data_IF_056448699440
#
_entry.id   IF_056448699440
#
_cell.length_a   1.000
_cell.length_b   1.000
_cell.length_c   1.000
_cell.angle_alpha   90.00
_cell.angle_beta   90.00
_cell.angle_gamma   90.00
#
_symmetry.space_group_name_H-M   'P 1'
#
loop_
_entity.id
_entity.type
_entity.pdbx_description
1 polymer ?
#
# COMPACT_ATOMS: atom_id res chain seq x y z
N UNK A 1 9.36 -17.03 15.34
CA UNK A 1 9.41 -15.90 14.51
C UNK A 1 10.00 -16.13 13.32
N UNK A 2 10.49 -17.34 12.88
CA UNK A 2 11.14 -17.31 11.54
C UNK A 2 9.63 -17.70 10.56
N UNK A 3 8.66 -17.92 10.58
CA UNK A 3 7.33 -18.06 9.95
C UNK A 3 6.52 -16.51 9.81
N UNK A 4 6.82 -15.62 10.51
CA UNK A 4 6.03 -14.83 10.76
C UNK A 4 6.09 -13.80 9.34
N UNK A 5 7.21 -13.51 9.13
CA UNK A 5 7.69 -12.35 8.15
C UNK A 5 7.00 -12.63 6.33
N UNK A 6 7.17 -14.02 6.52
CA UNK A 6 6.78 -14.67 5.09
C UNK A 6 5.14 -14.33 4.92
N UNK A 7 3.93 -14.40 5.60
CA UNK A 7 2.85 -14.12 5.55
C UNK A 7 2.51 -12.57 5.55
N UNK A 8 3.41 -11.95 6.03
CA UNK A 8 2.99 -10.25 6.32
C UNK A 8 3.40 -9.94 4.20
N UNK A 9 4.67 -10.55 3.65
CA UNK A 9 4.98 -9.84 3.02
C UNK A 9 3.84 -10.63 1.45
N UNK A 10 3.49 -11.37 1.47
CA UNK A 10 2.60 -12.51 0.65
C UNK A 10 1.11 -11.71 0.90
N UNK A 11 1.01 -11.12 1.91
CA UNK A 11 -0.58 -10.17 2.41
C UNK A 11 -0.50 -8.91 1.77
N UNK A 12 0.80 -8.35 1.77
CA UNK A 12 0.85 -6.90 1.15
C UNK A 12 0.64 -7.15 -0.03
N UNK A 13 1.64 -8.05 -1.07
CA UNK A 13 1.75 -7.79 -2.17
C UNK A 13 -0.02 -8.59 -2.72
N UNK A 14 -0.80 -9.39 -2.22
CA UNK A 14 -1.96 -9.41 -2.14
C UNK A 14 -2.72 -8.31 -2.29
N UNK A 15 -2.51 -7.89 -1.35
CA UNK A 15 -3.29 -6.31 -1.04
C UNK A 15 -2.66 -5.09 -2.43
N UNK A 16 -1.81 -5.21 -2.43
CA UNK A 16 -1.61 -4.49 -4.24
C UNK A 16 -2.16 -5.06 -5.44
N UNK A 17 -1.68 -6.19 -5.08
CA UNK A 17 -2.52 -6.87 -6.94
C UNK A 17 -3.87 -6.29 -6.75
N UNK A 18 -4.91 -6.47 -5.62
CA UNK A 18 -6.55 -5.93 -5.20
C UNK A 18 -6.68 -4.74 -5.81
N UNK A 19 -5.52 -3.78 -5.15
CA UNK A 19 -5.66 -2.19 -5.24
C UNK A 19 -5.36 -1.82 -7.17
N UNK A 20 -4.44 -2.83 -7.78
CA UNK A 20 -4.14 -2.40 -9.33
C UNK A 20 -3.00 -2.18 -9.45
N UNK A 21 -1.97 -2.04 -8.05
CA UNK A 21 -1.00 -1.11 -8.09
C UNK A 21 0.40 -1.75 -8.81
N UNK A 22 -0.05 -3.41 -9.06
CA UNK A 22 1.37 -3.49 -9.67
C UNK A 22 0.89 -4.52 -11.03
N UNK A 23 2.06 -3.91 -11.57
CA UNK A 23 2.44 -4.26 -13.47
C UNK A 23 3.00 -5.17 -12.99
N UNK A 24 4.07 -5.69 -12.38
CA UNK A 24 5.31 -6.98 -12.13
C UNK A 24 5.93 -6.80 -10.61
N UNK A 25 5.56 -8.33 -10.50
CA UNK A 25 6.40 -8.77 -8.78
C UNK A 25 8.04 -8.80 -9.72
N UNK A 26 9.70 -7.80 -9.27
CA UNK A 26 10.23 -8.62 -10.06
C UNK A 26 11.13 -9.11 -9.05
N UNK A 27 10.71 -9.34 -7.69
CA UNK A 27 11.52 -10.48 -6.73
C UNK A 27 10.42 -10.39 -5.47
N UNK A 28 10.25 -11.20 -5.44
CA UNK A 28 9.26 -11.49 -3.77
C UNK A 28 10.12 -12.26 -2.57
N UNK A 29 10.73 -11.60 -2.24
CA UNK A 29 11.55 -11.47 -1.11
C UNK A 29 10.34 -11.69 0.27
N UNK A 30 11.16 -12.25 1.08
CA UNK A 30 10.81 -12.69 2.57
C UNK A 30 10.50 -11.18 3.30
N UNK A 31 11.69 -10.44 3.30
CA UNK A 31 11.92 -9.17 4.15
C UNK A 31 11.56 -7.97 2.89
N UNK A 32 11.82 -8.66 1.46
CA UNK A 32 12.02 -7.18 0.61
C UNK A 32 11.13 -7.49 -0.42
N UNK A 33 10.31 -6.53 -0.84
CA UNK A 33 9.69 -7.27 -2.25
C UNK A 33 9.91 -6.21 -3.13
N UNK A 34 10.15 -6.70 -4.21
CA UNK A 34 10.76 -5.86 -5.27
C UNK A 34 9.51 -5.52 -6.75
N UNK A 35 9.04 -4.50 -7.10
CA UNK A 35 8.01 -4.49 -7.95
C UNK A 35 8.26 -3.13 -8.85
N UNK A 36 7.42 -3.77 -9.95
CA UNK A 36 6.82 -2.48 -10.78
C UNK A 36 5.58 -1.83 -10.64
N UNK A 37 5.30 -0.70 -10.79
CA UNK A 37 3.63 -0.11 -10.58
C UNK A 37 3.28 -0.15 -11.76
N UNK A 38 2.12 -0.04 -12.31
CA UNK A 38 1.46 0.18 -13.12
C UNK A 38 2.04 1.55 -13.81
N UNK A 39 2.19 2.65 -13.34
CA UNK A 39 2.83 3.84 -13.83
C UNK A 39 4.10 3.77 -14.53
N UNK A 40 4.82 2.55 -13.93
CA UNK A 40 6.48 2.22 -14.63
C UNK A 40 7.04 2.84 -13.74
N UNK A 41 7.40 3.04 -12.25
CA UNK A 41 7.86 3.41 -11.37
C UNK A 41 8.59 1.75 -10.85
N UNK A 42 9.90 1.82 -9.97
CA UNK A 42 10.02 0.59 -9.63
C UNK A 42 10.08 1.32 -8.18
N UNK A 43 9.62 -0.10 -7.49
CA UNK A 43 9.42 0.57 -5.31
C UNK A 43 9.98 -1.22 -5.14
N UNK A 44 10.74 -0.60 -4.02
CA UNK A 44 11.25 -1.67 -2.93
C UNK A 44 10.80 -1.79 -1.71
N UNK A 45 9.96 -3.04 -1.00
CA UNK A 45 9.24 -2.79 -0.30
C UNK A 45 10.20 -3.24 0.94
N UNK A 46 11.03 -2.69 2.12
CA UNK A 46 11.51 -3.27 3.19
C UNK A 46 10.94 -3.43 4.19
N UNK A 47 10.19 -5.25 4.76
CA UNK A 47 10.04 -5.09 6.42
C UNK A 47 10.83 -5.40 7.04
N UNK A 48 10.29 -4.41 7.52
CA UNK A 48 11.86 -4.36 9.26
C UNK A 48 11.32 -5.09 10.08
N UNK A 49 11.80 -6.49 10.77
CA UNK A 49 11.04 -7.11 11.84
C UNK A 49 12.61 -7.12 12.50
N UNK A 50 13.66 -6.18 12.57
CA UNK A 50 14.59 -6.03 13.53
C UNK A 50 15.11 -4.87 13.68
N UNK A 51 16.45 -4.38 14.60
CA UNK A 51 16.87 -3.24 14.37
C UNK A 51 17.21 -2.49 13.32
N UNK A 52 17.27 -1.26 13.04
CA UNK A 52 17.55 -0.65 11.50
C UNK A 52 18.43 0.36 12.07
N UNK A 53 19.86 0.63 12.07
CA UNK A 53 20.72 1.86 12.50
C UNK A 53 20.21 2.72 10.86
N UNK A 54 20.61 4.13 11.64
CA UNK A 54 20.32 5.28 10.53
C UNK A 54 21.68 4.77 9.37
N UNK A 55 22.56 4.79 9.56
CA UNK A 55 23.82 4.05 8.42
C UNK A 55 23.00 3.01 7.16
N UNK A 56 22.14 1.97 7.44
CA UNK A 56 21.59 1.09 7.08
C UNK A 56 20.52 1.59 6.35
N UNK A 57 20.11 2.29 7.01
CA UNK A 57 18.37 3.11 6.04
C UNK A 57 19.21 4.03 5.08
N UNK A 58 20.50 4.78 5.56
CA UNK A 58 21.01 5.35 4.45
C UNK A 58 22.00 4.98 3.30
N UNK A 59 22.69 3.75 3.41
CA UNK A 59 23.25 3.16 2.24
C UNK A 59 21.64 2.63 1.52
N UNK A 60 20.87 1.97 2.16
CA UNK A 60 20.19 1.55 1.36
C UNK A 60 18.98 2.12 0.11
N UNK A 61 18.50 3.69 0.94
CA UNK A 61 18.09 4.98 -0.03
C UNK A 61 18.81 5.41 -0.96
N UNK A 62 20.25 5.17 -0.58
CA UNK A 62 21.20 5.92 -1.42
C UNK A 62 21.45 4.85 -2.58
N UNK A 63 21.46 3.55 -2.65
CA UNK A 63 21.89 2.28 -3.44
C UNK A 63 20.49 2.59 -4.33
N UNK A 64 19.37 2.45 -3.71
CA UNK A 64 18.01 2.53 -4.56
C UNK A 64 17.85 3.60 -5.15
N UNK A 65 18.07 4.41 -4.61
CA UNK A 65 17.71 5.86 -5.55
C UNK A 65 18.39 6.05 -6.82
N UNK A 66 20.20 5.45 -6.37
CA UNK A 66 20.91 5.18 -7.64
C UNK A 66 20.73 4.44 -8.52
N UNK A 67 19.96 3.51 -8.44
CA UNK A 67 19.43 2.35 -9.48
C UNK A 67 17.96 2.70 -9.56
N UNK A 68 17.45 3.61 -9.72
CA UNK A 68 16.10 4.79 -10.01
C UNK A 68 15.02 3.78 -9.17
N UNK A 69 14.88 2.91 -8.11
CA UNK A 69 14.26 2.03 -7.56
C UNK A 69 13.33 3.18 -6.12
N UNK A 70 12.64 3.28 -6.23
CA UNK A 70 11.65 4.16 -5.01
C UNK A 70 11.59 3.46 -3.72
N UNK A 71 12.21 3.57 -2.57
CA UNK A 71 12.28 3.02 -1.30
C UNK A 71 10.99 3.09 -0.07
N UNK A 72 10.37 1.98 0.40
CA UNK A 72 9.42 2.27 1.17
C UNK A 72 10.14 1.70 2.46
N UNK A 73 9.81 1.92 3.67
CA UNK A 73 10.03 1.03 4.65
C UNK A 73 8.83 1.12 5.90
N UNK A 74 8.96 -0.33 5.98
CA UNK A 74 7.40 -0.76 6.78
C UNK A 74 7.69 -1.54 8.03
N UNK A 75 8.06 -0.94 9.02
CA UNK A 75 8.12 -1.68 10.28
C UNK A 75 7.38 -2.21 11.23
N UNK A 76 7.76 -3.66 12.08
CA UNK A 76 7.24 -4.36 12.49
C UNK A 76 6.84 -3.99 14.17
N UNK A 77 5.00 -2.68 14.27
CA UNK A 77 5.23 -2.61 15.34
C UNK A 77 5.61 -2.98 16.51
N UNK A 78 4.98 -3.95 17.02
CA UNK A 78 5.18 -4.41 18.84
C UNK A 78 6.78 -4.98 19.06
N UNK A 79 7.75 -4.97 17.80
CA UNK A 79 8.95 -5.29 18.14
C UNK A 79 9.44 -3.96 17.91
N UNK A 80 9.63 -2.95 17.14
CA UNK A 80 10.63 -1.91 16.71
C UNK A 80 10.01 -0.36 17.53
N UNK A 81 8.48 -0.29 17.76
CA UNK A 81 8.05 1.25 17.84
C UNK A 81 7.52 1.32 19.41
N UNK A 82 7.75 2.32 20.20
CA UNK A 82 6.52 2.47 21.44
C UNK A 82 5.30 2.17 21.09
N UNK A 83 4.26 1.88 22.50
CA UNK A 83 2.92 1.80 22.33
C UNK A 83 2.36 3.16 21.83
N UNK A 84 0.86 2.80 21.57
CA UNK A 84 0.53 4.51 21.07
C UNK A 84 0.18 5.34 22.61
N UNK A 85 0.48 6.35 22.66
CA UNK A 85 0.47 7.18 23.84
C UNK A 85 1.95 6.95 24.81
N UNK A 86 2.88 6.72 24.65
CA UNK A 86 3.65 6.79 25.11
C UNK A 86 4.62 8.03 24.81
N UNK A 87 5.66 8.65 25.79
CA UNK A 87 6.07 9.32 25.23
C UNK A 87 7.84 8.83 25.32
N UNK A 88 8.32 9.07 24.16
CA UNK A 88 9.67 8.81 24.14
C UNK A 88 10.56 9.68 23.36
N UNK A 89 12.42 9.79 24.04
CA UNK A 89 12.87 10.41 23.18
C UNK A 89 13.12 9.74 21.55
N UNK A 90 13.89 10.70 20.58
CA UNK A 90 13.61 10.02 19.23
C UNK A 90 15.74 9.73 19.08
N UNK A 91 15.60 8.61 18.68
CA UNK A 91 16.67 8.31 18.19
C UNK A 91 16.73 8.66 16.29
N UNK A 92 17.98 8.66 16.34
CA UNK A 92 18.66 9.18 14.83
C UNK A 92 17.82 8.52 13.89
N UNK A 93 17.75 6.91 13.88
CA UNK A 93 16.97 5.99 12.49
C UNK A 93 15.38 6.51 12.99
N UNK A 94 14.84 6.91 13.59
CA UNK A 94 13.43 7.63 13.77
C UNK A 94 13.56 8.69 13.02
N UNK A 95 14.53 9.55 13.23
CA UNK A 95 14.30 10.73 12.56
C UNK A 95 14.68 10.49 11.35
N UNK A 96 15.21 9.83 10.60
CA UNK A 96 15.57 9.20 9.35
C UNK A 96 14.58 8.66 8.97
N UNK A 97 13.98 7.93 9.00
CA UNK A 97 12.68 7.39 8.32
C UNK A 97 11.52 8.65 8.95
N UNK A 98 11.13 9.16 9.65
CA UNK A 98 10.24 10.57 9.52
C UNK A 98 11.20 11.51 8.70
N UNK A 99 12.06 11.83 8.35
CA UNK A 99 12.63 12.57 7.48
C UNK A 99 12.30 12.24 5.85
N UNK A 100 12.58 10.82 5.95
CA UNK A 100 11.92 10.43 4.07
C UNK A 100 10.95 10.56 4.20
N UNK A 101 10.01 10.51 5.18
CA UNK A 101 8.55 9.74 5.01
C UNK A 101 7.67 10.88 5.40
N UNK A 102 7.96 12.50 5.54
CA UNK A 102 7.13 13.47 5.94
C UNK A 102 6.11 13.44 7.34
N UNK A 103 7.41 12.93 8.33
CA UNK A 103 7.39 13.21 9.74
C UNK A 103 6.37 12.23 10.45
N UNK A 104 6.26 10.78 9.55
CA UNK A 104 5.69 9.39 9.92
C UNK A 104 6.79 8.58 9.81
N UNK A 105 6.30 7.17 10.61
CA UNK A 105 7.25 5.85 10.22
C UNK A 105 6.59 4.91 10.00
N UNK A 106 6.00 3.92 8.78
CA UNK A 106 4.93 2.80 8.30
C UNK A 106 5.52 1.97 8.95
N UNK A 107 4.18 1.13 10.16
CA UNK A 107 4.78 0.29 10.92
C UNK A 107 3.11 -1.05 10.16
N UNK A 108 3.98 -2.28 10.53
CA UNK A 108 2.39 -3.32 10.13
C UNK A 108 2.08 -3.94 11.59
N UNK A 109 1.37 -4.89 12.10
CA UNK A 109 0.71 -4.75 13.24
C UNK A 109 -0.28 -6.31 12.83
N UNK A 110 0.30 -7.55 13.09
CA UNK A 110 -0.75 -8.34 12.54
C UNK A 110 -2.31 -8.39 13.85
N UNK A 111 -3.51 -8.33 13.51
CA UNK A 111 -4.84 -9.11 14.88
C UNK A 111 -5.91 -9.67 13.85
N UNK A 112 -5.89 -10.80 14.03
CA UNK A 112 -7.17 -11.61 14.02
C UNK A 112 -6.83 -12.14 12.89
N UNK A 113 -5.56 -12.43 12.50
CA UNK A 113 -5.59 -12.84 11.27
C UNK A 113 -4.65 -11.95 9.69
N UNK A 114 -5.70 -10.90 10.12
CA UNK A 114 -5.75 -9.59 9.38
C UNK A 114 -4.17 -8.76 9.72
N UNK A 115 -3.45 -8.31 8.50
CA UNK A 115 -2.50 -7.74 8.76
C UNK A 115 -2.97 -6.20 8.73
N UNK A 116 -2.27 -5.01 9.76
CA UNK A 116 -2.61 -3.69 9.32
C UNK A 116 -1.43 -3.04 9.12
N UNK A 117 -1.73 -2.23 7.93
CA UNK A 117 -0.41 -0.86 7.88
C UNK A 117 -0.94 0.24 8.32
N UNK A 118 -0.24 1.03 9.37
CA UNK A 118 -0.75 2.43 9.57
C UNK A 118 0.77 3.27 9.91
N UNK A 119 0.37 4.24 9.68
CA UNK A 119 1.67 5.56 10.49
C UNK A 119 1.92 5.58 11.64
N UNK A 120 2.42 5.83 12.34
CA UNK A 120 3.40 6.13 13.29
C UNK A 120 3.73 7.39 13.15
N UNK A 121 3.13 8.28 14.38
CA UNK A 121 3.91 9.81 14.42
C UNK A 121 4.23 9.87 15.78
N UNK A 122 5.16 11.15 16.04
CA UNK A 122 5.69 11.43 17.42
C UNK A 122 5.50 12.64 17.08
N UNK A 123 5.00 13.21 18.06
CA UNK A 123 3.97 14.52 18.35
C UNK A 123 4.56 15.16 19.04
N UNK A 124 5.28 16.55 18.76
CA UNK A 124 5.95 17.50 19.67
C UNK A 124 5.09 18.17 21.17
N UNK A 125 5.60 17.84 22.41
CA UNK A 125 5.30 18.00 23.25
C UNK A 125 5.62 19.47 23.42
N UNK A 126 5.51 20.87 23.96
CA UNK A 126 6.16 21.80 24.27
C UNK A 126 6.79 21.85 25.45
N UNK A 127 8.39 22.72 25.27
CA UNK A 127 8.86 22.47 26.12
C UNK A 127 9.69 21.21 26.72
N UNK A 128 9.35 20.37 25.83
CA UNK A 128 10.48 18.69 25.92
C UNK A 128 10.85 18.39 24.97
N UNK A 129 11.94 17.63 25.89
CA UNK A 129 12.96 16.42 24.40
C UNK A 129 11.76 15.40 24.17
N UNK A 130 11.11 15.11 24.28
CA UNK A 130 10.25 13.67 24.57
C UNK A 130 9.07 14.00 23.22
N UNK A 131 8.59 13.19 22.87
CA UNK A 131 7.78 12.92 21.78
C UNK A 131 6.56 12.07 22.42
N UNK A 132 5.04 12.24 21.90
CA UNK A 132 3.92 11.82 21.88
C UNK A 132 3.91 10.75 20.77
N UNK A 133 4.17 9.41 21.08
CA UNK A 133 3.60 8.22 20.18
C UNK A 133 2.49 8.20 19.55
N UNK A 134 1.63 8.44 18.49
CA UNK A 134 1.06 8.37 18.24
C UNK A 134 0.29 7.38 16.93
N UNK A 135 -0.24 6.47 17.07
CA UNK A 135 -0.96 5.54 15.76
C UNK A 135 -1.92 6.07 15.04
N UNK A 136 -1.97 6.02 13.66
CA UNK A 136 -3.15 6.79 12.72
C UNK A 136 -3.79 5.43 12.58
N UNK A 137 -4.38 6.07 11.84
CA UNK A 137 -5.83 5.09 10.54
C UNK A 137 -5.36 3.89 10.48
N UNK A 138 -5.44 3.12 10.08
CA UNK A 138 -5.15 1.94 9.18
C UNK A 138 -5.10 2.06 7.92
N UNK A 139 -4.15 2.34 7.09
CA UNK A 139 -3.81 2.51 5.31
C UNK A 139 -4.33 1.99 4.58
N UNK A 140 -5.02 2.05 3.24
CA UNK A 140 -5.11 1.88 2.50
C UNK A 140 -3.74 1.35 1.79
N UNK A 141 -3.58 0.10 1.14
CA UNK A 141 -2.01 -0.28 0.87
C UNK A 141 -1.54 0.23 -0.92
N UNK A 142 -3.04 0.61 -1.41
CA UNK A 142 -3.11 0.68 -2.58
C UNK A 142 -3.05 2.39 -2.87
N UNK A 143 -3.33 2.95 -1.53
CA UNK A 143 -2.91 4.61 -1.77
C UNK A 143 -1.27 5.12 -2.16
N UNK A 144 -0.56 4.44 -2.84
CA UNK A 144 0.89 4.50 -3.38
C UNK A 144 1.02 6.07 -3.77
N UNK A 145 1.83 6.42 -3.10
CA UNK A 145 2.79 7.53 -4.37
C UNK A 145 4.11 7.42 -4.08
N UNK A 146 4.44 7.78 -5.43
CA UNK A 146 5.87 7.74 -5.33
C UNK A 146 6.89 9.62 -5.81
N UNK A 147 7.44 9.65 -4.69
CA UNK A 147 7.86 11.07 -4.99
C UNK A 147 9.16 11.11 -4.26
N UNK A 148 10.10 11.85 -4.71
CA UNK A 148 11.71 12.47 -3.80
C UNK A 148 11.62 13.45 -3.57
N UNK A 149 12.40 12.87 -2.13
CA UNK A 149 12.40 13.71 -0.53
C UNK A 149 13.47 14.18 -0.37
N UNK A 150 13.45 15.67 -0.14
CA UNK A 150 14.56 16.04 0.00
C UNK A 150 15.07 16.41 1.71
N UNK A 151 15.90 15.26 1.87
CA UNK A 151 16.57 15.38 3.05
C UNK A 151 17.50 15.89 3.86
N UNK A 152 17.66 17.08 4.82
CA UNK A 152 18.56 17.75 5.28
C UNK A 152 19.04 17.45 6.99
N UNK A 153 19.09 16.28 7.11
CA UNK A 153 19.81 16.40 8.96
C UNK A 153 21.09 15.92 9.12
N UNK A 154 21.27 15.69 9.81
CA UNK A 154 22.74 15.23 10.69
C UNK A 154 22.36 13.42 10.01
N UNK A 155 23.97 12.75 9.69
CA UNK A 155 23.84 11.25 9.20
C UNK A 155 23.00 11.26 7.70
N UNK A 156 22.04 11.95 7.50
CA UNK A 156 21.03 11.78 6.48
C UNK A 156 21.06 12.93 5.51
N UNK A 157 21.47 12.82 4.18
CA UNK A 157 21.12 14.41 3.32
C UNK A 157 21.19 14.08 1.76
N UNK A 158 20.16 14.97 0.97
CA UNK A 158 20.32 14.84 -0.19
C UNK A 158 19.30 13.92 -0.56
N UNK A 159 18.56 14.05 -2.03
CA UNK A 159 17.56 13.76 -2.70
C UNK A 159 17.18 12.19 -2.68
N UNK A 160 16.17 11.64 -1.87
CA UNK A 160 15.93 10.19 -2.22
C UNK A 160 14.72 10.17 -3.02
N UNK A 161 14.36 8.58 -3.57
CA UNK A 161 13.43 8.49 -4.15
C UNK A 161 12.51 7.42 -3.11
N UNK A 162 11.81 7.93 -2.68
CA UNK A 162 10.68 7.87 -1.92
C UNK A 162 9.17 6.99 -1.75
N UNK A 163 8.86 6.08 -1.41
CA UNK A 163 7.00 6.17 -1.38
C UNK A 163 6.51 6.30 0.01
N UNK A 164 5.17 6.62 0.23
CA UNK A 164 4.32 7.22 0.72
C UNK A 164 2.93 6.23 0.16
N UNK A 165 1.99 6.55 1.38
CA UNK A 165 1.06 5.95 1.13
C UNK A 165 -0.26 7.00 1.05
N UNK A 166 -0.39 8.22 1.10
CA UNK A 166 -0.89 9.17 0.79
C UNK A 166 -1.47 9.83 -0.52
N UNK A 167 -1.41 8.94 -1.47
CA UNK A 167 -1.69 8.44 -2.76
C UNK A 167 -3.30 8.52 -2.95
N UNK A 168 -3.87 8.31 -3.77
CA UNK A 168 -5.36 7.95 -4.15
C UNK A 168 -5.22 6.94 -4.60
N UNK A 169 -6.04 5.90 -3.75
CA UNK A 169 -6.05 4.49 -3.87
C UNK A 169 -6.68 3.70 -5.08
N UNK A 170 -7.33 4.74 -5.84
CA UNK A 170 -8.44 4.62 -6.65
C UNK A 170 -7.24 4.94 -8.29
N UNK A 171 -6.56 5.65 -8.04
CA UNK A 171 -5.71 6.22 -8.91
C UNK A 171 -5.46 5.14 -10.27
N UNK A 172 -5.08 4.09 -9.77
CA UNK A 172 -4.38 2.78 -10.61
C UNK A 172 -5.63 2.12 -11.26
N UNK A 173 -6.73 2.33 -10.85
CA UNK A 173 -7.95 1.75 -11.05
C UNK A 173 -9.01 2.49 -11.93
N UNK A 174 -8.81 3.50 -11.88
CA UNK A 174 -9.23 4.64 -12.92
C UNK A 174 -8.27 4.55 -14.36
N UNK A 175 -6.81 4.77 -13.97
CA UNK A 175 -6.20 4.73 -15.23
C UNK A 175 -6.04 3.33 -16.16
N UNK A 176 -6.66 2.28 -15.62
CA UNK A 176 -6.45 1.43 -16.20
C UNK A 176 -8.44 1.05 -16.64
N UNK A 177 -9.06 1.56 -15.72
CA UNK A 177 -10.52 1.77 -16.60
C UNK A 177 -10.27 2.97 -18.08
N UNK A 178 -9.58 4.06 -17.60
CA UNK A 178 -9.15 4.84 -19.39
C UNK A 178 -9.14 3.93 -19.95
N UNK A 179 -8.35 3.30 -20.21
CA UNK A 179 -7.75 2.28 -21.46
C UNK A 179 -9.28 1.34 -21.76
N UNK A 180 -10.22 1.34 -21.13
CA UNK A 180 -11.37 0.64 -21.66
C UNK A 180 -11.79 1.80 -23.00
N UNK A 181 -11.37 1.02 -24.42
CA UNK A 181 -11.86 2.14 -25.13
C UNK A 181 -13.23 1.68 -25.42
N UNK A 182 -14.18 0.64 -25.07
CA UNK A 182 -15.18 -0.14 -25.04
C UNK A 182 -16.77 0.96 -24.53
N UNK A 183 -17.90 1.23 -25.86
CA UNK A 183 -18.98 2.08 -24.92
C UNK A 183 -19.27 0.99 -23.83
N UNK A 184 -19.97 1.51 -23.32
CA UNK A 184 -20.74 0.79 -21.88
C UNK A 184 -22.02 0.57 -22.31
N UNK A 185 -22.47 -0.35 -22.31
CA UNK A 185 -23.64 -0.48 -22.46
C UNK A 185 -24.48 -0.74 -21.20
N UNK A 186 -25.93 -0.31 -20.82
CA UNK A 186 -26.64 -0.27 -19.50
C UNK A 186 -26.69 -1.51 -19.34
N UNK A 187 -27.03 -2.36 -19.94
CA UNK A 187 -27.69 -3.78 -20.24
C UNK A 187 -26.07 -5.00 -19.50
N UNK A 188 -25.25 -4.12 -20.24
CA UNK A 188 -23.79 -4.98 -19.71
C UNK A 188 -23.32 -4.31 -17.95
N UNK A 189 -23.70 -2.90 -17.58
CA UNK A 189 -23.65 -2.55 -16.81
C UNK A 189 -24.10 -3.58 -15.50
N UNK A 190 -25.73 -3.90 -15.57
CA UNK A 190 -26.09 -4.51 -14.54
C UNK A 190 -25.83 -5.92 -14.32
N UNK A 191 -24.93 -6.64 -15.48
CA UNK A 191 -24.06 -7.77 -15.47
C UNK A 191 -22.87 -7.61 -14.35
N UNK A 192 -21.97 -6.19 -14.63
CA UNK A 192 -20.80 -5.78 -14.06
C UNK A 192 -21.53 -5.50 -12.63
N UNK A 193 -22.79 -4.59 -11.97
CA UNK A 193 -23.10 -5.23 -10.41
C UNK A 193 -23.07 -6.06 -9.74
N UNK A 194 -23.91 -6.70 -10.46
CA UNK A 194 -24.39 -8.60 -10.43
C UNK A 194 -22.91 -9.26 -9.92
N UNK A 195 -22.08 -8.97 -10.51
CA UNK A 195 -20.58 -9.68 -10.50
C UNK A 195 -20.64 -9.22 -9.32
N UNK A 196 -20.53 -7.97 -8.84
CA UNK A 196 -19.79 -7.47 -7.54
C UNK A 196 -21.32 -7.83 -6.57
N UNK A 197 -21.88 -8.21 -7.22
CA UNK A 197 -23.50 -8.42 -5.92
C UNK A 197 -24.00 -7.76 -5.55
N UNK A 198 -24.05 -6.32 -6.02
CA UNK A 198 -24.65 -5.21 -5.98
C UNK A 198 -25.88 -4.88 -7.31
N UNK A 199 -27.02 -3.88 -6.73
CA UNK A 199 -27.79 -3.32 -7.76
C UNK A 199 -27.46 -2.15 -8.10
N UNK A 200 -27.81 -1.76 -9.51
CA UNK A 200 -27.37 -0.97 -10.57
C UNK A 200 -27.84 0.34 -9.99
N UNK A 201 -26.72 1.50 -10.08
CA UNK A 201 -27.16 2.39 -9.22
C UNK A 201 -26.56 2.62 -7.47
N UNK A 202 -25.85 1.54 -7.55
CA UNK A 202 -25.02 1.38 -6.05
C UNK A 202 -23.77 2.87 -6.03
N UNK A 203 -23.86 3.50 -5.08
CA UNK A 203 -23.16 4.19 -5.04
C UNK A 203 -21.23 3.75 -5.34
N UNK A 204 -20.27 4.68 -5.07
CA UNK A 204 -18.82 4.37 -5.12
C UNK A 204 -18.93 3.94 -4.21
N UNK A 205 -18.88 4.16 -3.02
CA UNK A 205 -18.40 3.72 -2.01
C UNK A 205 -19.20 2.24 -1.53
N UNK A 206 -20.15 1.72 -1.71
CA UNK A 206 -20.77 0.40 -1.90
C UNK A 206 -19.57 -0.37 -3.02
N UNK A 207 -19.77 0.25 -4.11
CA UNK A 207 -19.14 -0.81 -5.15
C UNK A 207 -17.24 -0.92 -4.76
N UNK A 208 -16.97 0.11 -4.24
CA UNK A 208 -15.43 -0.40 -3.64
C UNK A 208 -15.46 -1.57 -2.90
N UNK A 209 -16.53 -1.57 -1.44
CA UNK A 209 -16.23 -2.67 -0.86
C UNK A 209 -16.77 -3.85 -0.80
N UNK A 210 -17.88 -4.01 -1.98
CA UNK A 210 -18.43 -5.16 -2.62
C UNK A 210 -16.95 -5.81 -3.39
N UNK A 211 -16.51 -4.76 -4.29
CA UNK A 211 -14.93 -5.32 -4.98
C UNK A 211 -13.74 -5.97 -4.02
N UNK A 212 -13.61 -4.70 -3.12
CA UNK A 212 -12.55 -5.19 -2.16
C UNK A 212 -13.27 -6.59 -1.54
N UNK A 213 -13.97 -6.92 -1.04
CA UNK A 213 -14.51 -8.17 0.07
C UNK A 213 -14.03 -9.25 -0.78
N UNK A 214 -15.33 -9.28 -2.06
CA UNK A 214 -14.45 -10.43 -3.04
C UNK A 214 -13.70 -10.88 -3.82
N UNK A 215 -12.97 -9.36 -4.03
CA UNK A 215 -11.48 -9.78 -4.38
C UNK A 215 -10.45 -10.64 -3.47
N UNK A 216 -10.76 -10.13 -1.99
CA UNK A 216 -10.19 -11.36 -0.92
C UNK A 216 -10.74 -12.69 -0.98
N UNK A 217 -12.03 -13.15 -1.47
CA UNK A 217 -12.04 -13.80 -1.34
C UNK A 217 -11.81 -14.80 -2.90
N UNK A 218 -11.97 -14.50 -3.84
CA UNK A 218 -11.45 -14.93 -5.26
C UNK A 218 -9.95 -14.91 -5.61
N UNK A 219 -9.04 -14.42 -4.41
CA UNK A 219 -7.92 -14.37 -4.77
C UNK A 219 -7.24 -15.50 -5.30
N UNK A 220 -6.33 -15.39 -6.54
CA UNK A 220 -5.80 -16.95 -6.97
C UNK A 220 -4.43 -17.41 -6.09
N UNK A 221 -3.97 -16.74 -4.78
CA UNK A 221 -2.84 -16.91 -3.90
C UNK A 221 -3.62 -17.63 -2.99
N UNK A 222 -5.03 -17.03 -2.50
CA UNK A 222 -5.45 -18.11 -1.41
C UNK A 222 -6.14 -19.31 -2.05
N UNK A 223 -7.04 -19.20 -3.16
CA UNK A 223 -7.69 -20.15 -4.07
C UNK A 223 -6.59 -21.03 -4.84
N UNK A 224 -5.54 -21.73 -4.80
CA UNK A 224 -4.43 -22.12 -5.22
C UNK A 224 -5.31 -23.39 -6.23
N UNK A 225 -6.08 -24.36 -4.89
CA UNK A 225 -6.83 -25.22 -5.91
C UNK A 225 -7.87 -24.94 -6.40
N UNK A 226 -8.12 -23.86 -6.84
CA UNK A 226 -9.29 -22.85 -8.07
C UNK A 226 -9.10 -23.43 -9.25
N UNK A 227 -8.90 -23.92 -10.35
CA UNK A 227 -8.63 -23.30 -11.71
C UNK A 227 -8.95 -22.21 -12.58
N UNK A 228 -10.27 -21.96 -11.47
CA UNK A 228 -11.22 -20.87 -12.23
C UNK A 228 -10.55 -19.42 -11.47
N UNK A 229 -9.74 -19.12 -10.31
CA UNK A 229 -9.72 -18.08 -9.62
C UNK A 229 -8.89 -16.85 -10.49
N UNK A 230 -8.09 -17.64 -11.60
CA UNK A 230 -7.61 -15.96 -12.37
C UNK A 230 -8.70 -15.49 -12.70
N UNK A 231 -9.36 -16.61 -13.70
CA UNK A 231 -10.70 -15.62 -14.40
C UNK A 231 -11.57 -15.20 -13.60
N UNK A 232 -12.26 -15.55 -12.25
CA UNK A 232 -13.00 -14.85 -11.16
C UNK A 232 -12.52 -13.39 -11.09
N UNK A 233 -11.09 -13.25 -11.12
CA UNK A 233 -9.99 -12.45 -10.43
C UNK A 233 -10.29 -11.41 -11.60
N UNK A 234 -10.06 -12.07 -12.96
CA UNK A 234 -10.07 -11.02 -13.72
C UNK A 234 -11.79 -10.30 -14.26
N UNK A 235 -12.51 -11.44 -14.18
CA UNK A 235 -14.35 -11.09 -14.44
C UNK A 235 -14.59 -10.15 -13.27
N UNK A 236 -14.22 -10.00 -11.93
CA UNK A 236 -14.29 -8.51 -10.79
C UNK A 236 -13.41 -7.60 -11.40
N UNK A 237 -12.09 -7.72 -11.66
CA UNK A 237 -11.92 -6.66 -12.20
C UNK A 237 -12.00 -5.46 -13.64
N UNK A 238 -12.60 -6.61 -14.60
CA UNK A 238 -13.47 -5.81 -15.59
C UNK A 238 -14.47 -5.16 -15.35
N UNK A 239 -15.39 -6.15 -14.31
CA UNK A 239 -16.89 -5.24 -13.39
C UNK A 239 -16.40 -3.71 -13.15
N UNK A 240 -15.66 -3.74 -11.96
CA UNK A 240 -15.15 -3.00 -10.58
C UNK A 240 -14.62 -1.64 -11.70
N UNK A 241 -13.64 -2.35 -13.01
CA UNK A 241 -13.25 -0.87 -13.71
C UNK A 241 -13.88 -0.04 -14.76
N UNK A 242 -15.12 -0.76 -15.45
CA UNK A 242 -16.22 -0.50 -15.94
C UNK A 242 -17.31 0.06 -14.92
N UNK A 243 -17.45 -0.39 -13.65
CA UNK A 243 -18.36 0.73 -13.22
C UNK A 243 -18.01 1.82 -12.72
N UNK A 244 -16.84 1.89 -12.63
CA UNK A 244 -15.89 3.64 -12.00
C UNK A 244 -16.26 4.12 -13.36
N UNK A 245 -15.66 3.74 -14.18
CA UNK A 245 -15.79 4.46 -15.55
C UNK A 245 -16.99 5.61 -15.67
N UNK A 246 -18.52 4.59 -15.77
CA UNK A 246 -19.55 4.31 -15.56
C UNK A 246 -20.40 5.79 -14.87
N UNK A 247 -19.47 5.73 -13.67
CA UNK A 247 -19.96 5.93 -12.30
C UNK A 247 -19.43 8.27 -12.87
N UNK A 248 -18.33 7.76 -13.15
CA UNK A 248 -17.36 9.30 -13.69
C UNK A 248 -17.76 10.06 -14.72
N UNK A 249 -18.30 9.34 -15.87
CA UNK A 249 -19.37 9.57 -16.86
C UNK A 249 -20.53 9.79 -16.37
N UNK A 250 -21.20 9.67 -15.23
CA UNK A 250 -22.88 10.14 -15.04
C UNK A 250 -23.77 8.76 -15.51
N UNK A 251 -22.99 7.84 -16.53
CA UNK A 251 -23.87 7.11 -16.79
C UNK A 251 -24.37 5.80 -15.97
N UNK A 252 -24.32 5.70 -14.44
CA UNK A 252 -24.48 4.76 -13.34
C UNK A 252 -25.67 5.14 -12.64
N UNK A 253 -26.57 6.25 -13.08
CA UNK A 253 -27.56 7.21 -12.63
C UNK A 253 -28.99 6.87 -13.29
#
# INVERSE_FOLDING_TARGET
MRYFTYSVGAYLVNELDIAGAVDKILHDGRDIIYLRLVTGEKLMIHLIDSYIPLYEIKNTVTQNTANGDHTLFILWADMLLPDHGRMVELEDWHRGLMALFDGRIYAYKRYMQKLYVFPVHFDAIPYSAFRRVRYGEPIDVGALRCYHAEVEMDGLRGGFYATSFDGDPDAYHRQRADHIETPINVDQLAGHFAVLGLSVGADKAAVKAAFRERARQVHPDINTTDTDAHQKMQALNIAYQTILKAIERGDAG
#
